data_IF_581285840658
#
_entry.id   IF_581285840658
#
_cell.length_a   1.000
_cell.length_b   1.000
_cell.length_c   1.000
_cell.angle_alpha   90.00
_cell.angle_beta   90.00
_cell.angle_gamma   90.00
#
_symmetry.space_group_name_H-M   'P 1'
#
loop_
_entity.id
_entity.type
_entity.pdbx_description
1 polymer ?
#
# COMPACT_ATOMS: atom_id res chain seq x y z
N UNK A 1 -13.10 0.70 -10.67
CA UNK A 1 -12.45 1.64 -10.94
C UNK A 1 -11.53 1.61 -12.59
N UNK A 2 -11.69 2.18 -13.78
CA UNK A 2 -11.01 2.58 -14.96
C UNK A 2 -9.69 2.95 -14.96
N UNK A 3 -8.63 2.42 -15.69
CA UNK A 3 -7.26 3.22 -15.77
C UNK A 3 -7.50 4.98 -15.70
N UNK A 4 -8.70 5.28 -16.33
CA UNK A 4 -8.87 6.70 -16.32
C UNK A 4 -8.65 7.26 -15.07
N UNK A 5 -8.92 6.91 -14.16
CA UNK A 5 -9.34 7.38 -12.83
C UNK A 5 -8.38 7.90 -12.16
N UNK A 6 -7.00 7.43 -11.97
CA UNK A 6 -6.02 7.71 -11.68
C UNK A 6 -5.84 9.09 -10.97
N UNK A 7 -6.35 10.07 -11.49
CA UNK A 7 -5.93 11.49 -11.16
C UNK A 7 -6.89 11.38 -10.32
N UNK A 8 -7.79 10.94 -9.63
CA UNK A 8 -9.02 11.56 -8.47
C UNK A 8 -8.09 10.50 -7.41
N UNK A 9 -7.23 9.95 -6.83
CA UNK A 9 -7.00 9.15 -5.73
C UNK A 9 -6.48 10.38 -4.67
N UNK A 10 -7.16 11.07 -3.64
CA UNK A 10 -6.60 11.59 -2.73
C UNK A 10 -5.63 11.36 -2.08
N UNK A 11 -4.66 11.84 -1.75
CA UNK A 11 -3.14 11.45 -1.28
C UNK A 11 -3.42 11.30 0.51
N UNK A 12 -2.65 11.09 1.09
CA UNK A 12 -2.38 10.32 2.26
C UNK A 12 -2.97 11.30 3.48
N UNK A 13 -4.11 11.52 4.43
CA UNK A 13 -4.23 12.37 4.68
C UNK A 13 -3.15 13.14 6.19
N UNK A 14 -2.81 14.12 6.69
CA UNK A 14 -1.96 15.13 7.57
C UNK A 14 -2.10 14.09 8.98
N UNK A 15 -3.52 13.75 9.49
CA UNK A 15 -3.68 12.83 10.28
C UNK A 15 -3.09 11.52 10.11
N UNK A 16 -2.16 11.19 10.34
CA UNK A 16 -1.41 9.79 10.05
C UNK A 16 -0.22 9.64 10.96
N UNK A 17 -0.03 8.35 11.11
CA UNK A 17 0.73 7.74 11.96
C UNK A 17 2.13 6.98 11.13
N UNK A 18 3.52 7.21 11.66
CA UNK A 18 4.49 6.61 10.89
C UNK A 18 4.53 5.10 11.76
N UNK A 19 4.61 4.29 10.08
CA UNK A 19 4.90 2.63 10.09
C UNK A 19 5.94 2.44 10.00
N UNK A 20 6.84 2.34 11.09
CA UNK A 20 8.36 1.99 11.21
C UNK A 20 8.26 0.45 10.42
N UNK A 21 8.75 0.10 9.32
CA UNK A 21 9.22 -1.48 8.58
C UNK A 21 10.72 -1.65 8.13
N UNK A 22 10.97 -2.82 7.89
CA UNK A 22 12.30 -2.75 7.14
C UNK A 22 11.87 -4.27 6.79
N UNK A 23 11.67 -4.46 4.93
CA UNK A 23 10.92 -6.05 4.49
C UNK A 23 11.89 -5.59 3.17
N UNK A 24 13.27 -6.53 3.19
CA UNK A 24 13.33 -6.99 1.78
C UNK A 24 12.75 -7.72 0.94
N UNK A 25 12.45 -6.96 -0.37
CA UNK A 25 11.77 -7.47 -1.22
C UNK A 25 12.50 -8.00 -2.60
N UNK A 26 12.15 -8.94 -2.98
CA UNK A 26 13.15 -9.62 -4.04
C UNK A 26 12.55 -8.40 -5.18
N UNK A 27 13.47 -8.47 -6.42
CA UNK A 27 13.09 -7.82 -7.59
C UNK A 27 11.72 -8.56 -8.25
N UNK A 28 11.83 -9.91 -8.23
CA UNK A 28 10.41 -10.52 -8.99
C UNK A 28 9.41 -9.80 -8.49
N UNK A 29 9.02 -10.06 -6.59
CA UNK A 29 8.08 -9.33 -6.47
C UNK A 29 7.94 -8.16 -6.64
N UNK A 30 9.00 -6.84 -6.31
CA UNK A 30 8.81 -5.65 -6.79
C UNK A 30 8.36 -5.62 -8.11
N UNK A 31 8.74 -6.15 -8.90
CA UNK A 31 8.13 -6.04 -10.41
C UNK A 31 6.90 -6.05 -10.85
N UNK A 32 5.94 -6.99 -9.63
CA UNK A 32 4.46 -7.29 -9.88
C UNK A 32 3.82 -5.89 -8.73
N UNK A 33 4.46 -5.35 -7.66
CA UNK A 33 4.58 -4.37 -7.18
C UNK A 33 3.92 -3.17 -8.12
N UNK A 34 5.27 -3.03 -9.34
CA UNK A 34 4.88 -1.74 -9.67
C UNK A 34 3.93 -1.96 -10.92
N UNK A 35 3.82 -3.39 -11.44
CA UNK A 35 2.35 -3.60 -12.15
C UNK A 35 1.15 -2.68 -11.59
N UNK A 36 1.39 -2.94 -10.16
CA UNK A 36 0.25 -2.20 -9.66
C UNK A 36 -0.98 -3.41 -9.58
N UNK A 37 -2.41 -2.82 -8.68
CA UNK A 37 -3.65 -3.73 -8.80
C UNK A 37 -4.74 -2.49 -8.91
N UNK A 38 -5.57 -2.95 -9.92
CA UNK A 38 -6.61 -2.72 -10.38
C UNK A 38 -7.70 -3.76 -10.04
N UNK A 39 -8.61 -3.10 -9.21
CA UNK A 39 -9.96 -4.03 -9.02
C UNK A 39 -10.60 -4.62 -9.95
N UNK A 40 -11.02 -6.08 -10.06
CA UNK A 40 -11.57 -6.98 -11.31
C UNK A 40 -13.39 -6.37 -11.13
N UNK A 41 -13.58 -6.41 -9.91
CA UNK A 41 -14.66 -6.51 -9.38
C UNK A 41 -14.94 -5.72 -8.48
N UNK A 42 -16.75 -5.55 -7.88
CA UNK A 42 -17.22 -4.67 -6.78
C UNK A 42 -16.80 -5.34 -5.43
N UNK A 43 -16.41 -6.51 -5.22
CA UNK A 43 -15.92 -6.39 -3.59
C UNK A 43 -13.86 -6.54 -3.91
N UNK A 44 -13.50 -6.21 -5.00
CA UNK A 44 -12.09 -5.97 -4.42
C UNK A 44 -12.02 -4.46 -4.14
N UNK A 45 -11.83 -3.93 -2.85
CA UNK A 45 -11.52 -3.16 -1.81
C UNK A 45 -11.06 -2.34 -2.36
N UNK A 46 -9.63 -2.70 -2.85
CA UNK A 46 -8.19 -2.01 -3.22
C UNK A 46 -7.54 -2.01 -4.55
N UNK A 47 -7.61 -0.30 -4.37
CA UNK A 47 -6.25 -0.29 -5.37
C UNK A 47 -5.00 0.34 -4.85
N UNK A 48 -4.39 -0.36 -5.68
CA UNK A 48 -2.41 -0.49 -5.71
C UNK A 48 -1.93 0.05 -6.74
N UNK A 49 -1.05 1.24 -6.33
CA UNK A 49 0.24 1.91 -7.69
C UNK A 49 1.43 2.09 -6.77
N UNK A 50 2.24 2.19 -6.99
CA UNK A 50 3.47 2.20 -7.29
C UNK A 50 4.01 3.79 -8.25
N UNK A 51 4.37 4.67 -7.47
CA UNK A 51 5.01 6.02 -8.12
C UNK A 51 5.97 6.58 -7.19
N UNK A 52 7.28 6.62 -8.16
CA UNK A 52 8.17 8.10 -7.14
C UNK A 52 9.13 7.29 -5.91
N UNK A 53 8.81 5.79 -6.25
CA UNK A 53 9.48 5.25 -4.81
C UNK A 53 8.74 4.45 -3.67
N UNK A 54 7.59 5.06 -3.71
CA UNK A 54 6.53 4.90 -2.94
C UNK A 54 5.45 4.16 -3.50
N UNK A 55 4.47 3.22 -2.83
CA UNK A 55 3.53 2.43 -2.72
C UNK A 55 2.59 2.98 -1.78
N UNK A 56 1.27 3.01 -2.71
CA UNK A 56 -0.38 3.88 -1.97
C UNK A 56 -1.11 3.14 -2.01
N UNK A 57 -1.90 2.52 -1.19
CA UNK A 57 -2.84 1.70 -1.27
C UNK A 57 -4.20 2.74 -0.97
N UNK A 58 -5.23 2.31 -1.46
CA UNK A 58 -6.27 2.87 -1.62
C UNK A 58 -7.96 2.46 -1.45
N UNK A 59 -8.92 2.45 -0.88
CA UNK A 59 -10.08 2.09 -1.02
C UNK A 59 -10.60 2.53 -2.26
N UNK A 60 -11.06 1.35 -2.81
CA UNK A 60 -11.82 1.26 -4.41
C UNK A 60 -13.13 1.80 -4.13
N UNK A 61 -13.68 2.27 -3.38
CA UNK A 61 -14.97 3.22 -3.82
C UNK A 61 -14.83 4.80 -2.72
N UNK A 62 -14.21 4.70 -2.04
CA UNK A 62 -14.03 5.92 -1.33
C UNK A 62 -12.60 6.65 -2.18
N UNK A 63 -11.45 5.85 -2.57
CA UNK A 63 -10.35 6.76 -3.10
C UNK A 63 -9.35 7.18 -2.22
N UNK A 64 -9.76 6.49 -0.64
CA UNK A 64 -9.08 7.27 0.40
C UNK A 64 -7.19 6.64 0.37
N UNK A 65 -6.85 7.35 0.30
CA UNK A 65 -5.39 6.47 1.09
C UNK A 65 -5.11 5.95 2.40
N UNK A 66 -5.15 4.62 2.73
CA UNK A 66 -4.83 4.10 3.83
C UNK A 66 -3.32 3.80 4.10
N UNK A 67 -2.47 3.31 3.31
CA UNK A 67 -0.70 2.88 3.29
C UNK A 67 -0.65 3.79 2.80
N UNK A 68 0.77 4.54 2.74
CA UNK A 68 1.65 4.98 2.12
C UNK A 68 3.24 4.32 2.50
N UNK A 69 3.73 3.81 1.40
CA UNK A 69 4.98 2.59 1.98
C UNK A 69 6.09 3.45 1.33
N UNK A 70 7.41 3.85 1.78
CA UNK A 70 8.49 3.88 0.96
C UNK A 70 9.16 2.60 0.51
N UNK A 71 9.99 2.70 -0.53
CA UNK A 71 11.12 1.56 -1.28
C UNK A 71 12.08 2.41 -1.41
N UNK A 72 13.31 1.75 -1.32
CA UNK A 72 14.44 2.24 -1.74
C UNK A 72 15.19 0.58 -2.81
N UNK A 73 16.38 1.04 -3.98
CA UNK A 73 16.88 0.15 -4.14
C UNK A 73 17.70 -0.65 -2.89
N UNK A 74 17.91 -1.77 -3.00
CA UNK A 74 19.36 -2.59 -1.73
C UNK A 74 19.94 -3.77 -2.59
N UNK A 75 20.99 -2.96 -3.05
CA UNK A 75 22.21 -4.05 -4.26
C UNK A 75 21.10 -4.75 -5.50
N UNK A 76 21.00 -5.71 -4.86
CA UNK A 76 19.50 -6.24 -6.36
C UNK A 76 18.67 -6.53 -6.18
N UNK A 77 17.95 -6.04 -4.87
CA UNK A 77 16.63 -6.22 -4.71
C UNK A 77 16.43 -5.05 -3.99
N UNK A 78 15.48 -4.69 -3.14
CA UNK A 78 14.46 -3.39 -2.83
C UNK A 78 14.03 -3.46 -1.32
N UNK A 79 13.87 -2.69 -0.43
CA UNK A 79 13.55 -3.10 0.78
C UNK A 79 12.28 -2.01 0.96
N UNK A 80 11.20 -2.08 1.45
CA UNK A 80 10.39 -1.29 1.59
C UNK A 80 10.55 -1.04 3.21
N UNK A 81 11.42 0.75 3.67
CA UNK A 81 12.16 0.90 4.75
C UNK A 81 10.94 1.86 5.76
N UNK A 82 10.01 2.10 4.94
CA UNK A 82 8.99 2.80 6.42
C UNK A 82 7.69 2.94 5.61
N UNK A 83 6.92 4.02 6.16
CA UNK A 83 5.62 4.12 5.85
C UNK A 83 4.95 4.87 6.60
N UNK A 84 3.39 5.09 5.71
CA UNK A 84 2.63 6.39 6.87
C UNK A 84 1.35 5.57 6.77
N UNK A 85 0.35 5.79 7.89
CA UNK A 85 -0.91 4.90 7.81
C UNK A 85 -1.86 5.96 8.20
N UNK A 86 -2.91 6.45 7.68
CA UNK A 86 -4.13 6.64 7.56
C UNK A 86 -4.46 6.83 9.45
N UNK A 87 -5.20 8.09 9.94
CA UNK A 87 -5.85 8.39 11.29
C UNK A 87 -6.74 9.14 11.38
N UNK A 88 -7.03 9.67 9.97
CA UNK A 88 -8.39 10.43 10.15
C UNK A 88 -9.85 9.52 10.27
N UNK A 89 -10.02 9.66 11.72
CA UNK A 89 -11.15 8.37 11.71
C UNK A 89 -12.41 8.37 11.07
N UNK A 90 -12.78 9.70 10.09
CA UNK A 90 -13.86 9.65 8.74
C UNK A 90 -13.46 8.94 7.68
N UNK A 91 -12.53 8.53 7.68
CA UNK A 91 -11.66 7.84 6.44
C UNK A 91 -11.19 6.04 6.79
N UNK A 92 -10.23 5.95 7.98
CA UNK A 92 -9.83 4.48 8.42
C UNK A 92 -9.97 4.44 10.06
N UNK A 93 -10.75 3.62 9.97
CA UNK A 93 -10.81 3.54 12.17
C UNK A 93 -10.13 2.61 12.97
N UNK A 94 -9.02 2.42 12.11
CA UNK A 94 -7.83 1.46 12.83
C UNK A 94 -7.02 2.74 13.68
N UNK A 95 -6.58 2.27 14.93
CA UNK A 95 -5.92 3.30 15.86
C UNK A 95 -4.86 2.62 16.37
N UNK A 96 -4.57 0.96 15.55
CA UNK A 96 -3.50 0.16 16.05
C UNK A 96 -2.31 -0.20 15.01
N UNK A 97 -1.31 0.34 15.28
CA UNK A 97 -0.08 -0.32 14.28
C UNK A 97 0.13 -1.50 13.71
N UNK A 98 -0.41 -2.72 14.92
CA UNK A 98 0.03 -3.67 14.76
C UNK A 98 -1.12 -4.14 13.73
N UNK A 99 -2.34 -3.98 14.06
CA UNK A 99 -3.34 -4.71 13.36
C UNK A 99 -3.35 -4.04 12.15
N UNK A 100 -2.83 -2.78 12.17
CA UNK A 100 -2.55 -2.08 10.64
C UNK A 100 -1.79 -2.86 9.52
N UNK A 101 -0.14 -3.44 10.67
CA UNK A 101 0.50 -4.34 9.75
C UNK A 101 0.37 -5.91 9.21
N UNK A 102 -0.61 -6.25 10.33
CA UNK A 102 -0.99 -7.67 9.68
C UNK A 102 -2.41 -7.39 8.68
N UNK A 103 -3.10 -6.52 8.54
CA UNK A 103 -4.01 -6.43 7.25
C UNK A 103 -2.87 -5.73 5.82
N UNK A 104 -2.10 -4.91 6.22
CA UNK A 104 -0.99 -4.56 5.39
C UNK A 104 -0.29 -5.91 4.65
N UNK A 105 0.21 -6.82 5.42
CA UNK A 105 0.46 -7.89 4.48
C UNK A 105 -0.20 -9.12 4.32
N UNK A 106 -1.30 -9.11 4.95
CA UNK A 106 -2.61 -9.67 4.37
C UNK A 106 -2.70 -9.27 2.85
N UNK A 107 -2.47 -7.93 2.65
CA UNK A 107 -2.69 -7.28 1.34
C UNK A 107 -1.77 -7.49 0.62
N UNK A 108 -0.44 -8.01 0.60
CA UNK A 108 0.73 -8.18 -0.08
C UNK A 108 0.29 -9.94 -0.32
N UNK A 109 -0.19 -10.43 0.61
CA UNK A 109 -0.40 -11.71 -0.05
C UNK A 109 -1.70 -12.04 -0.94
N UNK A 110 -2.57 -11.44 -0.50
CA UNK A 110 -4.00 -11.35 -1.57
C UNK A 110 -3.65 -10.68 -2.91
N UNK A 111 -3.07 -9.60 -2.78
CA UNK A 111 -2.83 -8.55 -3.98
C UNK A 111 -2.02 -9.47 -4.78
N UNK A 112 -1.22 -9.61 -4.28
CA UNK A 112 -0.11 -9.86 -5.08
C UNK A 112 1.25 -10.86 -5.33
N UNK A 113 0.63 -11.97 -3.81
CA UNK A 113 0.88 -13.61 -4.17
C UNK A 113 1.96 -13.70 -2.92
N UNK A 114 2.53 -12.02 -2.41
CA UNK A 114 4.09 -11.79 -1.65
C UNK A 114 3.55 -12.34 -0.17
N UNK A 115 4.49 -12.62 0.55
CA UNK A 115 4.54 -12.90 1.65
C UNK A 115 5.55 -12.00 2.15
N UNK A 116 5.72 -11.28 2.65
CA UNK A 116 6.43 -10.50 3.40
C UNK A 116 6.70 -10.81 4.67
N UNK A 117 8.22 -10.54 4.98
CA UNK A 117 8.51 -10.93 6.30
C UNK A 117 9.78 -9.90 6.95
N UNK A 118 9.23 -10.05 8.78
CA UNK A 118 9.75 -8.53 9.18
C UNK A 118 11.27 -8.95 9.15
#
# INVERSE_FOLDING_TARGET
MSKDNLNQCPPLPQKRAHLPLNIPISKKDFERIQAGFVPKDTDDRWYVHYKDGEIHFHRSWTGFCIFQLHVQPDKQSYCITDGWVNRDPDQYRSNNLDDDRDLLFGLFKVLFGIELKP
#
